data_IF_387245491652
#
_entry.id   IF_387245491652
#
_cell.length_a   1.000
_cell.length_b   1.000
_cell.length_c   1.000
_cell.angle_alpha   90.00
_cell.angle_beta   90.00
_cell.angle_gamma   90.00
#
_symmetry.space_group_name_H-M   'P 1'
#
loop_
_entity.id
_entity.type
_entity.pdbx_description
1 polymer ?
#
# COMPACT_ATOMS: atom_id res chain seq x y z
N UNK A 1 -31.85 -37.26 34.75
CA UNK A 1 -32.15 -36.28 34.17
C UNK A 1 -31.03 -34.92 34.01
N UNK A 2 -29.57 -35.09 35.37
CA UNK A 2 -28.80 -34.09 35.47
C UNK A 2 -27.23 -33.93 34.52
N UNK A 3 -27.57 -35.14 34.00
CA UNK A 3 -26.14 -35.45 33.22
C UNK A 3 -26.23 -34.77 31.31
N UNK A 4 -27.49 -34.71 31.35
CA UNK A 4 -27.92 -33.77 29.46
C UNK A 4 -27.69 -32.62 29.60
N UNK A 5 -28.02 -31.94 31.32
CA UNK A 5 -28.14 -30.14 31.03
C UNK A 5 -26.87 -30.04 30.85
N UNK A 6 -25.92 -30.79 31.53
CA UNK A 6 -23.76 -30.58 31.83
C UNK A 6 -23.62 -30.28 30.18
N UNK A 7 -23.96 -31.34 28.67
CA UNK A 7 -23.41 -31.69 27.76
C UNK A 7 -23.89 -30.55 27.02
N UNK A 8 -24.99 -29.98 27.53
CA UNK A 8 -25.62 -28.95 26.68
C UNK A 8 -24.90 -27.73 27.03
N UNK A 9 -24.90 -27.63 28.01
CA UNK A 9 -23.71 -26.43 28.81
C UNK A 9 -22.63 -26.26 28.06
N UNK A 10 -21.86 -27.15 28.21
CA UNK A 10 -20.45 -27.73 27.42
C UNK A 10 -20.21 -27.39 26.01
N UNK A 11 -21.39 -27.98 25.20
CA UNK A 11 -21.74 -27.49 23.44
C UNK A 11 -21.90 -25.97 23.47
N UNK A 12 -22.82 -25.18 23.64
CA UNK A 12 -22.90 -24.10 23.75
C UNK A 12 -21.54 -22.90 24.21
N UNK A 13 -20.95 -23.68 25.68
CA UNK A 13 -19.66 -22.58 25.55
C UNK A 13 -18.66 -23.23 24.49
N UNK A 14 -18.63 -24.11 24.26
CA UNK A 14 -18.11 -24.83 22.82
C UNK A 14 -18.00 -23.66 21.31
N UNK A 15 -19.28 -23.28 21.02
CA UNK A 15 -20.11 -22.88 20.35
C UNK A 15 -20.03 -21.04 20.41
N UNK A 16 -19.66 -20.80 21.55
CA UNK A 16 -19.37 -19.38 21.99
C UNK A 16 -17.83 -18.80 21.53
N UNK A 17 -17.18 -19.91 22.17
CA UNK A 17 -15.60 -19.39 21.65
C UNK A 17 -14.92 -19.60 20.35
N UNK A 18 -15.87 -20.76 19.78
CA UNK A 18 -15.52 -20.63 17.98
C UNK A 18 -14.88 -18.98 17.35
N UNK A 19 -16.60 -18.43 17.50
CA UNK A 19 -16.80 -17.31 16.96
C UNK A 19 -16.01 -16.06 17.13
N UNK A 20 -15.51 -16.38 18.49
CA UNK A 20 -14.36 -15.51 19.13
C UNK A 20 -13.19 -15.42 18.43
N UNK A 21 -12.82 -16.85 18.24
CA UNK A 21 -11.41 -16.52 18.19
C UNK A 21 -11.25 -16.62 16.19
N UNK A 22 -12.28 -17.08 15.63
CA UNK A 22 -12.20 -16.70 13.89
C UNK A 22 -12.25 -14.82 13.77
N UNK A 23 -13.29 -14.38 14.48
CA UNK A 23 -13.16 -12.44 14.51
C UNK A 23 -11.94 -12.25 15.18
N UNK A 24 -10.70 -13.01 16.18
CA UNK A 24 -9.72 -12.01 16.32
C UNK A 24 -8.53 -12.58 15.38
N UNK A 25 -8.62 -13.69 14.37
CA UNK A 25 -8.06 -13.90 13.05
C UNK A 25 -8.06 -12.60 12.34
N UNK A 26 -8.83 -12.69 12.05
CA UNK A 26 -9.42 -11.54 10.94
C UNK A 26 -8.50 -10.00 11.19
N UNK A 27 -8.81 -9.61 12.51
CA UNK A 27 -8.03 -8.16 12.84
C UNK A 27 -6.58 -8.45 12.67
N UNK A 28 -5.88 -9.15 12.89
CA UNK A 28 -4.31 -9.42 12.83
C UNK A 28 -3.91 -9.32 11.38
N UNK A 29 -4.86 -8.84 10.37
CA UNK A 29 -3.99 -8.37 9.25
C UNK A 29 -3.65 -6.89 9.05
N UNK A 30 -4.21 -6.10 8.42
CA UNK A 30 -3.70 -4.65 7.86
C UNK A 30 -4.45 -3.70 9.03
N UNK A 31 -3.68 -2.66 9.96
CA UNK A 31 -3.91 -2.12 11.31
C UNK A 31 -3.85 -0.34 10.51
N UNK A 32 -3.10 -0.35 9.97
CA UNK A 32 -2.52 1.13 9.74
C UNK A 32 -2.39 0.48 8.24
N UNK A 33 -2.85 1.78 7.37
CA UNK A 33 -3.17 2.00 6.04
C UNK A 33 -2.46 3.62 5.40
N UNK A 34 -1.16 3.74 4.79
CA UNK A 34 -0.90 4.61 4.51
C UNK A 34 -1.22 5.46 2.94
N UNK A 35 -1.39 6.60 2.84
CA UNK A 35 -2.56 7.08 1.27
C UNK A 35 -1.18 8.32 1.07
N UNK A 36 -0.38 7.48 0.06
CA UNK A 36 0.45 8.33 -0.52
C UNK A 36 0.03 9.10 -1.54
N UNK A 37 -0.12 10.23 -1.50
CA UNK A 37 -0.67 11.47 -2.93
C UNK A 37 0.40 11.52 -3.39
N UNK A 38 0.76 10.79 -4.56
CA UNK A 38 2.10 11.45 -5.36
C UNK A 38 2.24 12.54 -5.91
N UNK A 39 3.32 12.76 -5.89
CA UNK A 39 3.60 14.70 -6.30
C UNK A 39 3.21 15.16 -5.53
N UNK A 40 3.87 17.16 -5.37
CA UNK A 40 3.76 18.03 -4.70
C UNK A 40 4.39 19.09 -4.79
N UNK A 41 4.05 20.26 -3.84
CA UNK A 41 4.29 21.27 -4.07
C UNK A 41 4.67 21.75 -5.29
N UNK A 42 5.36 22.98 -6.03
CA UNK A 42 6.36 23.34 -7.16
C UNK A 42 6.96 22.78 -7.78
N UNK A 43 8.03 21.38 -7.19
CA UNK A 43 9.11 20.96 -8.02
C UNK A 43 8.53 20.22 -8.11
N UNK A 44 7.70 19.48 -7.71
CA UNK A 44 7.22 18.24 -8.11
C UNK A 44 5.68 17.77 -8.32
N UNK A 45 5.35 18.81 -9.72
CA UNK A 45 3.61 18.68 -10.07
C UNK A 45 3.16 17.97 -10.72
N UNK A 46 3.68 16.78 -11.03
CA UNK A 46 3.43 15.50 -12.08
C UNK A 46 2.92 16.19 -13.33
N UNK A 47 2.41 15.88 -13.76
CA UNK A 47 1.70 15.74 -15.48
C UNK A 47 0.54 16.79 -15.16
N UNK A 48 0.76 17.51 -16.34
CA UNK A 48 -1.17 18.83 -16.51
C UNK A 48 -1.62 18.34 -17.20
N UNK A 49 -2.64 18.57 -17.52
CA UNK A 49 -3.38 19.24 -18.57
C UNK A 49 -4.62 20.13 -18.40
N UNK A 50 -4.14 21.29 -19.37
CA UNK A 50 -5.52 22.69 -19.10
C UNK A 50 -4.98 23.21 -17.77
N UNK A 51 -4.17 22.98 -17.45
CA UNK A 51 -4.50 23.67 -15.81
C UNK A 51 -4.90 22.93 -14.81
N UNK A 52 -5.03 21.48 -14.95
CA UNK A 52 -4.76 20.65 -14.02
C UNK A 52 -3.86 19.82 -13.49
N UNK A 53 -3.43 19.72 -12.44
CA UNK A 53 -2.25 19.12 -12.29
C UNK A 53 -2.45 17.91 -11.96
N UNK A 54 -1.53 16.41 -11.76
CA UNK A 54 -2.18 15.33 -11.10
C UNK A 54 -1.20 15.46 -9.61
N UNK A 55 -0.49 16.05 -9.32
CA UNK A 55 -0.42 16.53 -8.00
C UNK A 55 -1.73 16.60 -6.58
N UNK A 56 -2.35 17.72 -7.53
CA UNK A 56 -4.04 18.16 -7.18
C UNK A 56 -5.22 17.07 -6.70
N UNK A 57 -5.23 16.58 -8.08
CA UNK A 57 -5.74 15.43 -8.43
C UNK A 57 -5.48 13.91 -7.09
N UNK A 58 -4.12 13.75 -7.27
CA UNK A 58 -3.65 12.90 -6.75
C UNK A 58 -4.32 13.09 -4.48
N UNK A 59 -4.04 13.97 -4.76
CA UNK A 59 -4.37 14.50 -3.47
C UNK A 59 -5.82 14.75 -2.74
N UNK A 60 -6.52 15.04 -3.98
CA UNK A 60 -8.27 15.09 -3.62
C UNK A 60 -8.74 13.40 -3.17
N UNK A 61 -8.24 12.48 -4.52
CA UNK A 61 -8.36 11.12 -4.16
C UNK A 61 -7.97 10.51 -2.95
N UNK A 62 -6.55 10.99 -2.81
CA UNK A 62 -6.25 10.42 -1.79
C UNK A 62 -7.23 10.92 -0.16
N UNK A 63 -7.42 12.03 -0.21
CA UNK A 63 -8.38 12.51 1.14
C UNK A 63 -9.56 12.06 0.92
N UNK A 64 -10.11 11.81 -0.30
CA UNK A 64 -11.61 11.02 -0.13
C UNK A 64 -11.38 9.65 0.37
N UNK A 65 -10.64 9.00 -0.33
CA UNK A 65 -9.98 7.54 0.07
C UNK A 65 -10.41 7.16 1.80
N UNK A 66 -8.82 8.28 2.05
CA UNK A 66 -8.75 7.48 3.34
C UNK A 66 -10.14 8.24 4.78
N UNK A 67 -10.61 9.21 3.97
CA UNK A 67 -12.18 9.68 4.83
C UNK A 67 -13.05 8.55 4.57
N UNK A 68 -13.01 7.33 3.42
CA UNK A 68 -13.81 6.92 3.35
C UNK A 68 -13.51 5.35 4.40
N UNK A 69 -12.51 5.39 4.09
CA UNK A 69 -11.67 4.00 4.79
C UNK A 69 -12.00 4.64 6.85
N UNK A 70 -11.67 5.67 6.97
CA UNK A 70 -11.92 5.97 8.25
C UNK A 70 -13.46 6.05 9.05
N UNK A 71 -14.27 6.33 7.86
CA UNK A 71 -15.71 5.92 8.14
C UNK A 71 -16.34 4.47 7.90
N UNK A 72 -16.17 3.57 7.17
CA UNK A 72 -16.77 2.41 6.53
C UNK A 72 -15.77 1.31 7.21
N UNK A 73 -14.68 1.93 7.90
CA UNK A 73 -13.51 1.19 8.85
C UNK A 73 -13.14 1.28 9.71
N UNK A 74 -13.44 1.68 11.15
CA UNK A 74 -13.05 2.91 11.33
C UNK A 74 -12.02 2.08 12.46
N UNK A 75 -11.76 0.90 12.70
CA UNK A 75 -10.81 0.12 13.52
C UNK A 75 -9.43 0.39 13.11
N UNK A 76 -9.42 0.95 11.60
CA UNK A 76 -8.19 0.83 10.42
C UNK A 76 -7.64 2.57 10.95
N UNK A 77 -6.63 2.65 11.36
CA UNK A 77 -5.69 3.91 11.58
C UNK A 77 -5.15 4.30 9.80
N UNK A 78 -5.50 5.20 9.54
CA UNK A 78 -5.57 6.13 8.31
C UNK A 78 -4.42 7.58 8.60
N UNK A 79 -3.39 6.95 7.87
CA UNK A 79 -1.93 8.32 7.60
C UNK A 79 -1.88 8.47 6.39
N UNK A 80 -1.90 9.76 6.18
CA UNK A 80 -1.61 10.15 4.66
C UNK A 80 0.23 11.04 4.79
N UNK A 81 0.65 10.52 3.50
CA UNK A 81 1.98 11.15 3.65
C UNK A 81 2.02 12.36 3.46
N UNK A 82 0.92 13.36 2.79
CA UNK A 82 0.71 14.90 2.57
C UNK A 82 -0.98 15.40 2.29
N UNK A 83 -1.44 16.30 3.29
CA UNK A 83 -2.64 16.67 3.18
C UNK A 83 -3.04 17.71 2.64
N UNK A 84 -1.93 18.26 2.05
CA UNK A 84 -1.55 19.65 1.29
C UNK A 84 -0.90 19.83 0.24
N UNK A 85 -1.04 20.79 -0.70
CA UNK A 85 0.25 20.58 -1.64
C UNK A 85 1.59 21.34 -1.31
N UNK A 86 2.47 20.12 -0.91
CA UNK A 86 3.64 20.35 -0.60
C UNK A 86 4.63 19.27 -0.84
N UNK A 87 5.75 19.45 -0.94
CA UNK A 87 7.11 18.35 -1.31
C UNK A 87 7.63 18.56 0.13
N UNK A 88 8.49 16.94 0.19
CA UNK A 88 9.32 17.20 1.43
C UNK A 88 10.87 17.85 1.19
N UNK A 89 11.28 17.66 -0.11
CA UNK A 89 12.48 18.31 -0.07
C UNK A 89 13.03 19.07 -2.10
N UNK A 90 13.61 19.26 -2.14
CA UNK A 90 14.20 19.75 -3.56
C UNK A 90 14.96 18.95 -4.68
N UNK A 91 15.13 17.49 -3.93
CA UNK A 91 15.70 16.45 -4.48
C UNK A 91 14.53 15.06 -4.69
N UNK A 92 14.49 14.93 -5.62
CA UNK A 92 13.25 13.85 -5.68
C UNK A 92 13.76 12.48 -4.87
N UNK A 93 15.10 12.20 -4.66
CA UNK A 93 15.25 11.07 -3.89
C UNK A 93 14.72 11.36 -2.62
N UNK A 94 15.40 12.35 -1.73
CA UNK A 94 14.88 12.60 -0.75
C UNK A 94 13.81 12.75 -0.19
N UNK A 95 12.26 13.52 -1.42
CA UNK A 95 11.31 13.58 -1.24
C UNK A 95 10.46 12.10 -1.36
N UNK A 96 11.08 11.16 -2.02
CA UNK A 96 10.26 10.03 -1.98
C UNK A 96 10.96 8.97 -0.77
N UNK A 97 12.66 9.20 -0.44
CA UNK A 97 12.35 8.76 1.18
C UNK A 97 11.92 9.53 1.87
N UNK A 98 11.13 10.79 2.40
CA UNK A 98 10.24 10.90 3.42
C UNK A 98 9.05 10.63 3.30
N UNK A 99 8.72 9.88 2.27
CA UNK A 99 7.54 9.31 2.00
C UNK A 99 6.90 8.04 2.67
N UNK A 100 8.51 7.20 2.46
CA UNK A 100 8.92 6.47 2.80
C UNK A 100 8.77 5.95 4.61
N UNK A 101 9.86 7.11 5.10
CA UNK A 101 9.98 7.38 6.42
C UNK A 101 8.55 7.24 6.93
N UNK A 102 7.40 8.42 6.52
CA UNK A 102 6.57 8.51 6.99
C UNK A 102 5.12 7.01 7.50
N UNK A 103 5.87 6.18 6.40
CA UNK A 103 4.83 5.23 6.40
C UNK A 103 5.64 4.47 7.27
N UNK A 104 6.88 3.95 7.31
CA UNK A 104 7.69 3.46 8.49
C UNK A 104 7.67 3.79 9.73
N UNK A 105 7.54 5.15 10.03
CA UNK A 105 7.87 5.44 11.26
C UNK A 105 6.04 5.31 11.65
N UNK A 106 5.35 5.33 10.78
CA UNK A 106 3.64 5.17 11.35
C UNK A 106 3.54 3.80 11.56
N UNK A 107 4.47 2.72 11.30
CA UNK A 107 4.41 0.94 11.19
C UNK A 107 2.95 0.81 10.36
N UNK A 108 3.51 1.48 8.87
CA UNK A 108 2.38 0.98 7.99
C UNK A 108 2.30 -0.32 7.43
N UNK A 109 1.27 -0.82 8.02
CA UNK A 109 0.57 -2.15 6.55
C UNK A 109 0.56 -2.50 5.51
N UNK A 110 -0.24 -1.59 5.08
CA UNK A 110 -0.66 -1.29 3.97
C UNK A 110 -0.26 -0.03 3.21
N UNK A 111 0.30 0.08 2.52
CA UNK A 111 0.97 1.38 1.25
C UNK A 111 0.49 1.70 0.03
N UNK A 112 -0.63 1.90 -0.18
CA UNK A 112 -1.50 2.89 -1.04
C UNK A 112 -0.85 4.21 -2.03
N UNK A 113 -0.18 4.13 -3.08
CA UNK A 113 0.22 5.25 -3.53
C UNK A 113 -0.70 5.72 -5.03
N UNK A 114 -1.06 7.04 -5.03
CA UNK A 114 -1.70 7.50 -5.66
C UNK A 114 -1.59 8.24 -6.91
N UNK A 115 -1.51 7.82 -8.04
CA UNK A 115 -0.98 8.67 -9.19
C UNK A 115 -2.22 8.93 -10.43
N UNK A 116 -2.15 9.93 -11.15
CA UNK A 116 -2.80 9.82 -12.46
C UNK A 116 -2.00 10.75 -13.82
N UNK A 117 -1.74 9.49 -13.65
CA UNK A 117 -0.91 10.43 -15.52
C UNK A 117 -1.69 10.20 -16.49
N UNK A 118 -0.58 11.28 -17.36
CA UNK A 118 -0.92 11.48 -18.56
C UNK A 118 -0.05 11.14 -19.71
N UNK A 119 -0.57 10.87 -20.70
CA UNK A 119 -0.40 10.27 -21.91
C UNK A 119 -0.52 11.29 -23.36
N UNK A 120 0.10 11.51 -24.47
CA UNK A 120 0.43 11.97 -25.30
C UNK A 120 -0.80 11.64 -26.25
N UNK A 121 -1.56 10.22 -26.21
CA UNK A 121 -2.52 9.85 -27.05
C UNK A 121 -3.43 9.83 -26.45
N UNK A 122 -4.25 10.78 -27.45
CA UNK A 122 -6.24 10.66 -26.50
C UNK A 122 -6.57 9.60 -26.67
N UNK A 123 -6.25 8.36 -26.64
CA UNK A 123 -7.00 7.48 -26.69
C UNK A 123 -6.47 6.63 -25.49
N UNK A 124 -5.45 6.80 -24.49
CA UNK A 124 -4.86 6.43 -23.56
C UNK A 124 -6.03 6.83 -22.60
N UNK A 125 -6.35 5.37 -21.61
CA UNK A 125 -7.20 5.73 -21.08
C UNK A 125 -7.54 4.65 -20.01
N UNK A 126 -8.11 4.88 -18.96
CA UNK A 126 -8.30 3.63 -17.56
C UNK A 126 -7.72 3.49 -16.40
N UNK A 127 -7.44 2.93 -15.87
CA UNK A 127 -7.05 2.37 -14.44
C UNK A 127 -5.87 0.94 -14.60
N UNK A 128 -5.08 1.15 -13.91
CA UNK A 128 -4.47 0.05 -13.85
C UNK A 128 -3.78 0.07 -12.15
N UNK A 129 -3.24 -1.27 -11.44
CA UNK A 129 -2.51 -1.17 -10.08
C UNK A 129 -1.78 -1.66 -10.53
N UNK A 130 -0.50 -0.97 -9.93
CA UNK A 130 1.03 -1.73 -9.63
C UNK A 130 1.42 -2.20 -8.47
N UNK A 131 2.01 -3.64 -8.39
CA UNK A 131 2.41 -4.15 -7.59
C UNK A 131 3.70 -4.04 -7.90
N UNK A 132 4.92 -4.45 -6.46
CA UNK A 132 5.83 -4.34 -6.46
C UNK A 132 6.57 -5.88 -7.37
N UNK A 133 7.29 -5.58 -8.52
CA UNK A 133 7.25 -6.78 -9.66
C UNK A 133 8.31 -7.37 -9.56
N UNK A 134 8.85 -8.14 -10.24
CA UNK A 134 10.15 -9.37 -10.13
C UNK A 134 11.08 -9.43 -11.00
N UNK A 135 10.56 -8.40 -12.17
CA UNK A 135 11.75 -8.30 -13.04
C UNK A 135 13.26 -8.07 -12.79
N UNK A 136 14.36 -8.18 -13.47
CA UNK A 136 15.23 -7.76 -13.31
C UNK A 136 15.72 -6.20 -12.69
N UNK A 137 14.69 -5.38 -13.81
CA UNK A 137 14.66 -3.96 -13.61
C UNK A 137 13.79 -3.49 -12.10
N UNK A 138 12.72 -4.19 -12.23
CA UNK A 138 12.20 -3.75 -10.59
C UNK A 138 13.01 -4.67 -9.66
N UNK A 139 13.31 -5.68 -9.73
CA UNK A 139 14.51 -6.17 -8.87
C UNK A 139 15.61 -5.52 -7.99
N UNK A 140 16.17 -4.67 -9.44
CA UNK A 140 17.16 -3.47 -8.86
C UNK A 140 16.41 -2.45 -8.34
N UNK A 141 15.60 -1.78 -8.89
CA UNK A 141 14.16 -0.74 -8.19
C UNK A 141 14.35 -0.96 -6.83
N UNK A 142 13.19 -2.25 -6.22
CA UNK A 142 13.18 -2.98 -5.30
C UNK A 142 14.21 -2.92 -4.11
N UNK A 143 15.84 -3.26 -4.60
CA UNK A 143 16.94 -3.44 -4.17
C UNK A 143 16.52 -1.64 -3.76
N UNK A 144 16.62 -0.75 -4.17
CA UNK A 144 17.30 0.75 -4.15
C UNK A 144 16.39 0.83 -3.48
N UNK A 145 14.91 0.46 -3.29
CA UNK A 145 14.16 1.31 -2.35
C UNK A 145 14.11 0.64 -0.61
N UNK A 146 14.78 -0.29 -0.95
CA UNK A 146 14.99 -1.24 0.03
C UNK A 146 16.06 -0.34 1.26
N UNK A 147 16.85 -0.01 0.21
CA UNK A 147 18.01 0.46 0.53
C UNK A 147 17.80 1.41 1.16
N UNK A 148 17.45 2.89 0.08
CA UNK A 148 17.01 3.89 0.59
C UNK A 148 15.83 3.96 2.12
N UNK A 149 15.06 2.99 2.02
CA UNK A 149 13.61 2.94 3.07
C UNK A 149 14.17 2.65 4.53
N UNK A 150 15.47 1.69 4.79
CA UNK A 150 15.79 1.15 5.56
C UNK A 150 17.04 2.47 6.15
N UNK A 151 17.39 3.46 5.67
CA UNK A 151 18.38 4.07 6.15
C UNK A 151 19.78 3.63 6.58
N UNK A 152 19.97 2.21 5.98
CA UNK A 152 21.31 1.83 6.89
C UNK A 152 22.45 2.61 5.72
N UNK A 153 23.22 3.24 5.95
CA UNK A 153 23.87 3.86 5.97
C UNK A 153 25.64 2.76 5.88
N UNK A 154 24.97 1.69 6.47
CA UNK A 154 26.05 0.98 6.61
C UNK A 154 25.11 -0.32 6.13
N UNK A 155 25.09 -0.32 4.79
CA UNK A 155 24.32 -1.56 3.92
C UNK A 155 25.72 -1.45 3.10
N UNK A 156 27.13 -1.91 2.64
CA UNK A 156 27.63 -2.14 1.59
C UNK A 156 27.26 -2.80 0.40
N UNK A 157 26.35 -2.77 -0.38
CA UNK A 157 25.99 -3.24 -1.29
C UNK A 157 26.96 -3.93 -2.37
N UNK A 158 28.35 -3.35 -2.47
CA UNK A 158 29.28 -3.95 -3.52
C UNK A 158 29.55 -5.06 -2.42
N UNK A 159 29.78 -5.24 -1.68
CA UNK A 159 29.93 -6.52 -0.88
C UNK A 159 28.99 -7.51 -1.25
N UNK A 160 29.48 -8.46 -1.82
CA UNK A 160 28.77 -9.61 -2.01
C UNK A 160 27.86 -10.20 -1.17
N UNK A 161 28.23 -10.65 0.07
CA UNK A 161 27.97 -10.89 1.21
C UNK A 161 26.42 -10.59 1.90
N UNK A 162 26.65 -8.94 1.92
CA UNK A 162 25.66 -7.73 2.52
C UNK A 162 24.64 -8.18 0.95
N UNK A 163 25.02 -7.94 0.04
CA UNK A 163 23.96 -7.91 -1.53
C UNK A 163 23.16 -9.14 -1.17
N UNK A 164 23.74 -10.29 -0.94
CA UNK A 164 23.17 -11.50 -0.60
C UNK A 164 22.18 -11.74 -0.07
N UNK A 165 22.35 -11.29 1.59
CA UNK A 165 21.30 -10.79 2.77
C UNK A 165 20.26 -10.18 2.22
N UNK A 166 20.72 -8.48 1.59
CA UNK A 166 19.39 -8.12 1.23
C UNK A 166 18.77 -8.51 0.07
N UNK A 167 19.19 -9.21 -0.80
CA UNK A 167 18.54 -9.46 -1.79
C UNK A 167 17.59 -10.99 -0.99
N UNK A 168 18.41 -11.59 -0.10
CA UNK A 168 17.02 -12.93 0.99
C UNK A 168 16.07 -12.27 0.91
N UNK A 169 16.53 -10.46 1.89
CA UNK A 169 15.29 -10.36 2.88
C UNK A 169 14.13 -9.97 1.34
N UNK A 170 14.27 -9.32 0.36
CA UNK A 170 13.39 -8.77 -0.07
C UNK A 170 12.64 -9.91 -0.74
N UNK A 171 13.40 -11.01 -0.81
CA UNK A 171 12.63 -12.44 -1.41
C UNK A 171 11.59 -13.26 -0.56
N UNK A 172 12.05 -12.49 0.47
CA UNK A 172 11.19 -12.99 1.80
C UNK A 172 10.15 -12.05 1.82
N UNK A 173 10.39 -11.04 2.08
CA UNK A 173 8.82 -10.20 1.59
C UNK A 173 7.87 -10.38 0.75
N UNK A 174 8.57 -9.90 -0.34
CA UNK A 174 7.69 -11.05 -2.01
C UNK A 174 6.93 -12.59 -1.55
N UNK A 175 8.05 -12.82 -0.87
CA UNK A 175 7.17 -14.36 -0.80
C UNK A 175 6.24 -14.14 0.39
N UNK A 176 6.50 -13.46 1.15
CA UNK A 176 5.17 -13.16 2.67
C UNK A 176 4.06 -12.27 2.29
N UNK A 177 4.41 -11.13 1.29
CA UNK A 177 3.35 -10.24 1.06
C UNK A 177 3.19 -10.25 -0.29
N UNK A 178 3.42 -10.77 -1.18
CA UNK A 178 3.31 -10.56 -2.69
C UNK A 178 1.72 -11.10 -3.32
N UNK A 179 1.48 -12.07 -2.62
CA UNK A 179 0.31 -12.71 -2.97
C UNK A 179 -1.04 -12.03 -2.12
N UNK A 180 -0.66 -11.01 -0.68
CA UNK A 180 -2.02 -9.98 -0.36
C UNK A 180 -1.82 -8.97 -1.67
N UNK A 181 -0.49 -8.27 -1.43
CA UNK A 181 -0.34 -7.36 -2.59
C UNK A 181 -1.28 -7.34 -3.92
N UNK A 182 -1.19 -8.74 -4.61
CA UNK A 182 -1.40 -9.03 -5.69
C UNK A 182 -3.07 -9.55 -5.24
N UNK A 183 -3.49 -10.29 -4.42
CA UNK A 183 -4.74 -9.98 -3.99
C UNK A 183 -5.79 -8.31 -4.15
N UNK A 184 -4.74 -7.72 -3.18
CA UNK A 184 -5.83 -6.61 -2.90
C UNK A 184 -5.48 -5.50 -4.56
N UNK A 185 -4.49 -5.75 -5.42
CA UNK A 185 -4.26 -5.06 -6.49
C UNK A 185 -5.74 -5.98 -7.54
N UNK A 186 -5.86 -6.60 -7.54
CA UNK A 186 -6.82 -7.61 -7.95
C UNK A 186 -8.11 -7.17 -7.93
N UNK A 187 -8.39 -6.90 -6.69
CA UNK A 187 -9.41 -6.45 -5.93
C UNK A 187 -9.84 -4.95 -6.76
N UNK A 188 -8.96 -4.24 -6.35
CA UNK A 188 -8.79 -2.96 -6.61
C UNK A 188 -9.66 -2.40 -8.12
N UNK A 189 -8.39 -3.29 -9.24
CA UNK A 189 -8.78 -3.48 -10.34
C UNK A 189 -10.39 -3.75 -10.65
N UNK A 190 -10.68 -4.95 -10.11
CA UNK A 190 -12.76 -5.24 -10.66
C UNK A 190 -13.31 -4.32 -9.92
N UNK A 191 -12.81 -3.31 -9.33
CA UNK A 191 -14.22 -2.53 -9.17
C UNK A 191 -13.77 -1.62 -9.49
N UNK A 192 -12.68 -1.05 -10.14
CA UNK A 192 -12.64 0.23 -10.76
C UNK A 192 -13.32 -0.17 -12.29
N UNK A 193 -13.11 -1.66 -13.01
CA UNK A 193 -13.88 -2.41 -14.06
C UNK A 193 -15.26 -2.39 -14.15
N UNK A 194 -16.05 -2.35 -12.30
CA UNK A 194 -16.83 -2.33 -12.22
C UNK A 194 -17.94 -1.14 -12.36
N UNK A 195 -16.84 -0.16 -12.29
CA UNK A 195 -17.38 1.42 -11.70
C UNK A 195 -17.34 1.58 -13.40
N UNK A 196 -16.96 0.97 -14.71
CA UNK A 196 -17.27 1.80 -16.02
C UNK A 196 -15.42 1.84 -16.69
N UNK A 197 -14.55 1.78 -15.37
CA UNK A 197 -13.12 1.94 -15.86
C UNK A 197 -12.71 1.53 -17.05
N UNK A 198 -11.83 1.48 -18.30
CA UNK A 198 -11.49 0.85 -18.78
C UNK A 198 -9.85 0.29 -18.29
N UNK A 199 -10.01 -1.26 -18.15
CA UNK A 199 -9.23 -2.50 -17.34
C UNK A 199 -7.85 -2.29 -18.19
N UNK A 200 -6.81 -1.29 -17.54
CA UNK A 200 -5.06 -1.56 -17.95
C UNK A 200 -4.31 -2.79 -16.75
N UNK A 201 -4.87 -3.79 -16.58
CA UNK A 201 -4.71 -4.96 -15.83
C UNK A 201 -3.90 -4.35 -14.71
N UNK A 202 -3.63 -5.63 -13.91
CA UNK A 202 -2.57 -5.12 -12.83
C UNK A 202 -1.03 -5.48 -12.90
N UNK A 203 0.08 -4.71 -12.88
CA UNK A 203 1.41 -5.00 -13.22
C UNK A 203 2.30 -5.31 -12.40
#
# INVERSE_FOLDING_TARGET
MRKSLFLVALFLIATLSFNGVAAQNIAQGVRVVVIDAGHGGPKFPGAHYRGVYEKDLNLQIALKLGALIEKEIPQLKVVYTRKTDKQFSESLTQDLQARADIANKAGGDLFISIHTNAAASASARGVETLIMGESPLEKNANERALYYNNQEELLDMSNEKTAAIVRAYIQNLQFTYGEYSEAMARLVQKHYVKSGRHNRGVK
#
